data_IF_913907660470
#
_entry.id   IF_913907660470
#
_cell.length_a   1.000
_cell.length_b   1.000
_cell.length_c   1.000
_cell.angle_alpha   90.00
_cell.angle_beta   90.00
_cell.angle_gamma   90.00
#
_symmetry.space_group_name_H-M   'P 1'
#
loop_
_entity.id
_entity.type
_entity.pdbx_description
1 polymer ?
#
# COMPACT_ATOMS: atom_id res chain seq x y z
N UNK A 1 6.33 -22.56 -20.37
CA UNK A 1 5.81 -22.23 -19.22
C UNK A 1 5.04 -20.71 -19.43
N UNK A 2 3.96 -20.04 -20.08
CA UNK A 2 3.63 -19.44 -20.26
C UNK A 2 2.58 -18.82 -19.60
N UNK A 3 2.80 -18.01 -18.47
CA UNK A 3 2.27 -17.74 -17.72
C UNK A 3 1.54 -15.95 -17.83
N UNK A 4 0.37 -16.05 -18.34
CA UNK A 4 0.21 -14.92 -19.26
C UNK A 4 0.06 -13.53 -18.40
N UNK A 5 1.03 -12.62 -19.78
CA UNK A 5 1.29 -11.51 -18.83
C UNK A 5 0.34 -10.18 -17.84
N UNK A 6 -0.71 -10.84 -18.27
CA UNK A 6 -1.59 -10.15 -17.39
C UNK A 6 -1.91 -11.02 -15.88
N UNK A 7 -1.32 -12.04 -15.62
CA UNK A 7 -1.63 -12.48 -14.07
C UNK A 7 -0.30 -11.68 -13.35
N UNK A 8 0.69 -11.30 -14.19
CA UNK A 8 2.22 -10.74 -13.66
C UNK A 8 1.37 -9.42 -13.38
N UNK A 9 0.87 -8.90 -13.98
CA UNK A 9 0.48 -7.14 -13.90
C UNK A 9 -0.32 -7.49 -12.58
N UNK A 10 -1.48 -8.12 -12.74
CA UNK A 10 -2.27 -8.29 -11.35
C UNK A 10 -1.65 -8.55 -9.91
N UNK A 11 -0.69 -9.76 -10.19
CA UNK A 11 -0.25 -9.83 -9.10
C UNK A 11 0.99 -8.25 -8.92
N UNK A 12 1.51 -7.73 -9.50
CA UNK A 12 2.28 -6.54 -8.83
C UNK A 12 1.30 -5.39 -8.62
N UNK A 13 -0.14 -5.41 -9.21
CA UNK A 13 -0.66 -4.45 -8.71
C UNK A 13 -1.32 -4.59 -7.27
N UNK A 14 -1.79 -5.88 -7.35
CA UNK A 14 -2.11 -6.68 -5.58
C UNK A 14 -1.23 -6.64 -4.69
N UNK A 15 0.15 -6.63 -4.83
CA UNK A 15 1.07 -5.99 -4.09
C UNK A 15 1.49 -4.47 -3.98
N UNK A 16 1.80 -4.19 -4.83
CA UNK A 16 1.26 -2.49 -4.58
C UNK A 16 -0.08 -1.76 -3.94
N UNK A 17 -1.10 -2.50 -3.81
CA UNK A 17 -1.98 -2.11 -3.47
C UNK A 17 -1.85 -2.64 -1.73
N UNK A 18 -1.46 -3.66 -1.74
CA UNK A 18 -0.92 -4.36 -0.40
C UNK A 18 0.12 -3.58 0.36
N UNK A 19 1.00 -2.78 -0.11
CA UNK A 19 1.77 -2.24 0.19
C UNK A 19 1.10 -0.67 0.45
N UNK A 20 0.88 -0.65 -0.31
CA UNK A 20 -0.44 0.79 0.04
C UNK A 20 -1.64 0.76 1.12
N UNK A 21 -1.70 -0.28 2.00
CA UNK A 21 -2.65 -0.96 3.04
C UNK A 21 -4.32 -0.95 2.53
N UNK A 22 -4.23 -1.43 1.16
CA UNK A 22 -5.14 -1.43 0.77
C UNK A 22 -5.38 -3.26 0.79
N UNK A 23 -6.16 -3.61 1.87
CA UNK A 23 -6.02 -5.31 2.05
C UNK A 23 -7.29 -6.06 1.33
N UNK A 24 -8.28 -5.58 1.14
CA UNK A 24 -9.72 -6.00 0.92
C UNK A 24 -9.11 -6.75 -0.85
N UNK A 25 -9.69 -8.01 -0.82
CA UNK A 25 -9.51 -8.88 -1.83
C UNK A 25 -10.45 -8.08 -2.91
N UNK A 26 -11.13 -7.09 -2.64
CA UNK A 26 -12.12 -6.34 -3.56
C UNK A 26 -10.67 -4.82 -4.30
N UNK A 27 -9.74 -4.56 -3.91
CA UNK A 27 -8.88 -3.40 -3.64
C UNK A 27 -8.68 -3.39 -5.27
N UNK A 28 -8.60 -4.89 -5.57
CA UNK A 28 -8.08 -4.81 -7.50
C UNK A 28 -9.05 -4.15 -8.16
N UNK A 29 -10.54 -4.60 -7.86
CA UNK A 29 -11.48 -4.50 -8.44
C UNK A 29 -11.98 -2.69 -8.32
N UNK A 30 -12.23 -2.85 -7.32
CA UNK A 30 -12.12 -1.01 -6.59
C UNK A 30 -11.05 -0.06 -7.31
N UNK A 31 -10.08 -0.10 -7.38
CA UNK A 31 -8.93 -0.01 -8.23
C UNK A 31 -9.72 0.25 -9.68
N UNK A 32 -9.64 -0.99 -10.28
CA UNK A 32 -9.60 -0.90 -11.62
C UNK A 32 -11.48 -0.01 -11.89
N UNK A 33 -12.15 -0.29 -11.29
CA UNK A 33 -13.17 0.89 -11.25
C UNK A 33 -13.24 2.40 -11.14
N UNK A 34 -12.37 2.62 -9.79
CA UNK A 34 -12.16 4.01 -9.94
C UNK A 34 -11.12 4.59 -11.62
N UNK A 35 -10.33 3.70 -11.65
CA UNK A 35 -9.52 3.72 -12.79
C UNK A 35 -10.59 4.08 -14.17
N UNK A 36 -11.41 3.58 -14.17
CA UNK A 36 -12.38 3.48 -15.45
C UNK A 36 -13.02 4.48 -15.54
N UNK A 37 -13.62 4.92 -14.07
CA UNK A 37 -14.69 5.94 -13.74
C UNK A 37 -14.03 7.60 -13.72
N UNK A 38 -12.89 7.48 -13.83
CA UNK A 38 -11.75 8.53 -14.08
C UNK A 38 -11.45 8.62 -16.07
N UNK A 39 -11.27 7.62 -16.00
CA UNK A 39 -11.27 7.85 -18.17
C UNK A 39 -12.47 7.99 -18.24
N UNK A 40 -13.93 7.83 -18.40
CA UNK A 40 -14.99 8.07 -18.33
C UNK A 40 -14.72 9.67 -18.24
N UNK A 41 -14.68 10.05 -16.86
CA UNK A 41 -15.04 11.51 -16.68
C UNK A 41 -13.93 12.46 -17.30
N UNK A 42 -12.78 11.93 -17.66
CA UNK A 42 -11.90 12.46 -18.88
C UNK A 42 -12.21 12.73 -19.97
N UNK A 43 -13.11 11.85 -20.72
CA UNK A 43 -13.69 11.58 -21.97
C UNK A 43 -14.77 12.69 -22.14
N UNK A 44 -15.51 12.94 -20.95
CA UNK A 44 -16.68 13.04 -20.98
C UNK A 44 -16.40 14.89 -21.01
N UNK A 45 -15.33 15.09 -19.85
CA UNK A 45 -15.35 16.77 -20.44
C UNK A 45 -14.52 17.33 -21.34
N UNK A 46 -13.47 16.00 -21.80
CA UNK A 46 -12.86 17.02 -23.03
C UNK A 46 -13.82 16.87 -24.32
N UNK A 47 -14.51 15.87 -24.28
CA UNK A 47 -15.60 15.88 -25.13
C UNK A 47 -16.28 16.65 -25.26
N UNK A 48 -16.96 17.51 -24.19
CA UNK A 48 -17.80 18.81 -23.41
C UNK A 48 -17.02 20.05 -23.78
N UNK A 49 -15.76 19.89 -23.75
CA UNK A 49 -14.78 21.09 -23.93
C UNK A 49 -14.81 21.12 -25.41
N UNK A 50 -14.22 20.12 -26.53
CA UNK A 50 -14.83 20.07 -27.98
C UNK A 50 -16.10 21.19 -28.91
N UNK A 51 -17.12 20.58 -27.61
CA UNK A 51 -18.48 20.48 -28.02
C UNK A 51 -18.84 22.11 -27.65
N UNK A 52 -18.44 22.29 -26.73
CA UNK A 52 -18.38 24.23 -26.58
C UNK A 52 -17.80 24.97 -27.65
N UNK A 53 -16.54 24.49 -27.96
CA UNK A 53 -15.70 25.76 -28.71
C UNK A 53 -16.16 25.25 -29.84
N UNK A 54 -16.94 24.79 -30.46
CA UNK A 54 -17.31 24.23 -32.01
C UNK A 54 -16.44 23.84 -32.93
N UNK A 55 -15.50 24.07 -32.71
CA UNK A 55 -14.84 23.48 -34.06
C UNK A 55 -13.71 22.24 -33.54
N UNK A 56 -14.22 21.36 -34.46
CA UNK A 56 -13.35 19.79 -34.52
C UNK A 56 -11.81 20.31 -35.12
N UNK A 57 -11.19 21.00 -34.52
CA UNK A 57 -9.66 21.56 -34.93
C UNK A 57 -8.68 19.76 -34.60
N UNK A 58 -7.71 19.44 -35.12
CA UNK A 58 -6.83 18.71 -34.80
C UNK A 58 -5.60 19.03 -33.79
N UNK A 59 -6.02 20.71 -33.18
CA UNK A 59 -5.48 20.65 -31.62
C UNK A 59 -6.09 20.29 -30.61
N UNK A 60 -7.78 20.33 -30.78
CA UNK A 60 -8.93 20.61 -30.10
C UNK A 60 -8.97 19.08 -29.60
N UNK A 61 -8.36 17.81 -30.73
CA UNK A 61 -8.08 16.66 -30.24
C UNK A 61 -7.30 15.98 -29.30
N UNK A 62 -5.83 16.90 -29.85
CA UNK A 62 -4.22 16.27 -28.93
C UNK A 62 -4.74 16.76 -27.99
N UNK A 63 -5.70 18.17 -27.62
CA UNK A 63 -6.01 18.52 -26.05
C UNK A 63 -6.70 17.73 -25.70
N UNK A 64 -7.60 16.94 -25.70
CA UNK A 64 -8.70 15.69 -25.69
C UNK A 64 -8.00 14.60 -25.18
N UNK A 65 -6.92 14.26 -25.84
CA UNK A 65 -6.05 12.82 -25.92
C UNK A 65 -5.03 13.25 -24.57
N UNK A 66 -4.51 14.29 -24.31
CA UNK A 66 -3.52 14.77 -23.09
C UNK A 66 -4.49 14.84 -21.75
N UNK A 67 -5.65 15.42 -21.96
CA UNK A 67 -6.56 15.35 -20.91
C UNK A 67 -6.51 13.77 -20.34
N UNK A 68 -7.14 13.01 -21.43
CA UNK A 68 -7.91 12.13 -21.00
C UNK A 68 -6.35 10.77 -20.41
N UNK A 69 -5.07 11.35 -20.69
CA UNK A 69 -4.03 10.87 -20.49
C UNK A 69 -3.23 11.36 -19.19
N UNK A 70 -3.69 12.08 -18.67
CA UNK A 70 -3.54 12.83 -17.34
C UNK A 70 -4.61 12.22 -16.48
N UNK A 71 -5.92 12.10 -16.73
CA UNK A 71 -6.77 11.50 -15.68
C UNK A 71 -6.25 10.31 -15.76
N UNK A 72 -6.21 9.41 -16.81
CA UNK A 72 -5.78 8.00 -16.47
C UNK A 72 -4.58 7.14 -15.64
N UNK A 73 -3.94 8.43 -15.54
CA UNK A 73 -2.04 8.10 -15.03
C UNK A 73 -2.54 8.75 -13.34
N UNK A 74 -3.77 9.37 -13.20
CA UNK A 74 -3.82 9.98 -11.67
C UNK A 74 -4.08 9.29 -10.41
N UNK A 75 -5.29 8.02 -10.82
CA UNK A 75 -5.38 6.93 -9.77
C UNK A 75 -4.25 5.72 -9.50
N UNK A 76 -2.78 5.82 -10.76
CA UNK A 76 -1.94 5.07 -10.31
C UNK A 76 -0.53 6.20 -9.46
N UNK A 77 -0.63 6.92 -9.59
CA UNK A 77 -0.05 8.64 -9.03
C UNK A 77 -0.53 8.37 -7.52
N UNK A 78 -1.58 8.36 -7.12
CA UNK A 78 -2.21 8.55 -6.05
C UNK A 78 -1.74 7.15 -4.54
N UNK A 79 -2.05 6.01 -5.55
CA UNK A 79 -1.67 4.65 -4.85
C UNK A 79 0.22 4.58 -4.89
N UNK A 80 1.01 5.11 -5.42
CA UNK A 80 2.23 4.81 -5.52
C UNK A 80 2.51 5.98 -4.26
N UNK A 81 2.28 7.56 -4.34
CA UNK A 81 2.55 8.48 -3.43
C UNK A 81 1.82 8.04 -2.07
N UNK A 82 0.45 7.36 -1.56
CA UNK A 82 0.51 6.81 -0.12
C UNK A 82 1.13 5.55 0.05
N UNK A 83 1.65 4.20 -1.14
CA UNK A 83 2.14 3.38 -0.53
C UNK A 83 3.64 3.85 -0.37
N UNK A 84 4.21 5.17 -0.86
CA UNK A 84 5.49 5.50 -0.40
C UNK A 84 5.32 6.36 1.38
N UNK A 85 4.45 7.10 1.21
CA UNK A 85 4.63 7.93 2.25
C UNK A 85 4.35 6.56 3.44
N UNK A 86 3.54 5.94 3.40
CA UNK A 86 3.05 4.67 4.49
C UNK A 86 4.74 4.00 5.03
N UNK A 87 5.17 2.92 3.22
CA UNK A 87 6.42 2.95 3.92
C UNK A 87 7.62 3.69 5.22
N UNK A 88 7.68 5.16 4.40
CA UNK A 88 8.52 6.23 5.09
C UNK A 88 7.80 6.50 6.51
N UNK A 89 6.36 6.54 6.79
CA UNK A 89 5.95 6.29 8.07
C UNK A 89 6.50 4.79 9.00
N UNK A 90 6.67 3.94 8.12
CA UNK A 90 7.07 2.23 8.83
C UNK A 90 9.12 2.71 9.27
N UNK A 91 9.27 3.14 8.10
CA UNK A 91 11.04 3.23 8.05
C UNK A 91 11.15 4.13 9.51
N UNK A 92 10.55 5.51 9.42
CA UNK A 92 10.94 6.37 10.80
C UNK A 92 10.89 5.80 12.06
N UNK A 93 9.25 5.29 12.55
CA UNK A 93 8.95 4.22 13.40
C UNK A 93 9.72 3.50 13.57
N UNK A 94 10.88 2.99 12.60
CA UNK A 94 11.51 1.60 13.03
C UNK A 94 12.41 1.04 14.75
N UNK A 95 12.89 2.06 13.95
CA UNK A 95 14.13 2.36 15.14
C UNK A 95 13.43 2.39 16.77
N UNK A 96 12.46 3.21 16.98
CA UNK A 96 12.16 3.34 18.36
C UNK A 96 11.45 2.35 18.34
N UNK A 97 10.44 1.90 17.82
CA UNK A 97 9.91 0.49 17.93
C UNK A 97 10.84 -0.92 18.62
N UNK A 98 11.58 -0.84 17.86
CA UNK A 98 13.05 -1.90 17.39
C UNK A 98 13.49 -1.64 19.56
N UNK A 99 14.03 0.04 19.71
CA UNK A 99 14.51 0.09 20.98
C UNK A 99 13.63 -0.15 21.99
N UNK A 100 12.21 -0.07 21.93
CA UNK A 100 11.43 -0.15 23.00
C UNK A 100 10.97 -1.81 23.23
N UNK A 101 11.32 -2.52 21.72
CA UNK A 101 10.65 -4.29 21.94
C UNK A 101 11.80 -4.50 22.72
N UNK A 102 13.24 -4.30 22.40
CA UNK A 102 14.86 -4.71 22.86
C UNK A 102 14.28 -4.89 24.69
N UNK A 103 13.58 -3.68 24.94
CA UNK A 103 13.85 -3.27 26.29
C UNK A 103 13.01 -4.02 27.24
N UNK A 104 11.58 -4.44 26.89
CA UNK A 104 10.58 -5.48 26.65
C UNK A 104 11.27 -6.77 27.00
N UNK A 105 12.03 -6.97 25.73
CA UNK A 105 12.52 -8.69 26.22
C UNK A 105 13.34 -8.56 26.77
N UNK A 106 14.21 -7.61 27.34
CA UNK A 106 14.95 -7.45 28.74
C UNK A 106 14.42 -7.52 29.58
N UNK A 107 13.50 -6.92 30.14
CA UNK A 107 12.07 -6.81 31.01
C UNK A 107 11.93 -8.27 31.51
N UNK A 108 12.08 -8.79 30.48
CA UNK A 108 11.33 -10.81 30.36
C UNK A 108 9.94 -10.79 30.06
N UNK A 109 9.69 -9.93 29.28
CA UNK A 109 8.80 -10.55 28.49
C UNK A 109 9.06 -10.82 27.11
N UNK A 110 7.91 -11.67 26.64
CA UNK A 110 7.66 -12.83 25.65
C UNK A 110 7.59 -11.99 24.48
N UNK A 111 8.41 -12.08 23.16
CA UNK A 111 8.19 -11.83 22.09
C UNK A 111 6.99 -11.03 21.45
N UNK A 112 5.79 -11.80 21.81
CA UNK A 112 4.31 -11.62 21.45
C UNK A 112 3.76 -10.73 22.46
N UNK A 113 4.03 -10.76 23.45
CA UNK A 113 3.94 -9.32 24.87
C UNK A 113 4.75 -8.32 24.72
N UNK A 114 5.57 -8.20 24.17
CA UNK A 114 6.89 -7.22 23.65
C UNK A 114 6.20 -6.45 22.23
N UNK A 115 5.82 -7.00 21.13
CA UNK A 115 5.13 -6.02 20.38
C UNK A 115 3.70 -5.71 20.57
N UNK A 116 3.19 -6.38 21.41
CA UNK A 116 1.71 -6.05 22.29
C UNK A 116 1.96 -4.55 22.57
N UNK A 117 2.60 -4.12 23.74
CA UNK A 117 3.14 -3.36 24.48
C UNK A 117 3.54 -2.12 23.75
N UNK A 118 4.71 -2.43 22.80
CA UNK A 118 4.95 -1.43 21.86
C UNK A 118 3.83 -0.60 20.55
N UNK A 119 2.90 -1.54 20.09
CA UNK A 119 2.32 -1.57 19.49
C UNK A 119 1.10 -0.56 20.42
N UNK A 120 0.79 -1.01 21.79
CA UNK A 120 -0.07 0.36 22.55
C UNK A 120 0.80 1.63 22.69
N UNK A 121 1.82 1.40 23.03
CA UNK A 121 2.45 2.81 23.67
C UNK A 121 3.03 3.36 22.53
N UNK A 122 3.34 2.85 21.16
CA UNK A 122 3.85 4.44 20.12
C UNK A 122 2.69 4.30 19.24
N UNK A 123 1.15 3.81 19.69
CA UNK A 123 0.02 4.14 18.52
C UNK A 123 -0.21 5.96 18.21
N UNK A 124 0.22 6.66 19.22
CA UNK A 124 -0.01 7.78 19.09
C UNK A 124 1.15 8.42 17.99
N UNK A 125 2.33 8.12 18.12
CA UNK A 125 3.13 8.38 17.29
C UNK A 125 3.26 7.89 15.73
N UNK A 126 3.39 6.75 16.22
CA UNK A 126 3.86 5.83 15.11
C UNK A 126 2.76 4.86 14.54
N UNK A 127 1.56 5.31 14.35
CA UNK A 127 0.64 4.67 14.04
C UNK A 127 0.82 3.51 13.40
N UNK A 128 0.99 3.70 11.99
CA UNK A 128 1.30 2.88 11.03
C UNK A 128 2.01 1.31 11.23
N UNK A 129 3.44 1.54 11.62
CA UNK A 129 4.19 0.10 12.40
C UNK A 129 3.40 0.10 13.11
N UNK A 130 2.01 0.83 14.60
CA UNK A 130 1.74 0.23 15.62
C UNK A 130 0.66 -1.05 14.92
N UNK A 131 -0.03 -0.82 13.71
CA UNK A 131 -0.69 -1.38 13.49
C UNK A 131 -0.65 -2.26 12.45
N UNK A 132 0.65 -2.65 11.87
CA UNK A 132 1.18 -4.03 11.54
C UNK A 132 1.73 -4.97 12.90
N UNK A 133 1.90 -4.31 13.83
CA UNK A 133 2.61 -5.10 14.88
C UNK A 133 1.13 -5.48 15.44
N UNK A 134 0.19 -5.20 15.67
CA UNK A 134 -1.01 -5.41 16.00
C UNK A 134 -1.73 -6.31 15.34
N UNK A 135 -1.34 -6.57 14.24
CA UNK A 135 -2.14 -6.96 12.99
C UNK A 135 -1.46 -8.55 13.20
N UNK A 136 0.00 -8.36 13.30
CA UNK A 136 1.15 -9.64 13.11
C UNK A 136 0.76 -10.38 14.30
N UNK A 137 0.29 -9.68 15.49
CA UNK A 137 0.12 -10.38 16.87
C UNK A 137 -1.28 -11.08 17.23
N UNK A 138 -2.28 -10.49 16.50
CA UNK A 138 -3.44 -10.80 15.84
C UNK A 138 -3.53 -12.20 14.95
N UNK A 139 -2.92 -12.13 14.16
CA UNK A 139 -2.64 -13.27 13.47
C UNK A 139 -1.80 -14.32 14.05
N UNK A 140 -0.72 -14.24 15.16
CA UNK A 140 -0.04 -15.35 16.32
C UNK A 140 -1.61 -16.08 17.09
N UNK A 141 -1.89 -14.96 17.12
CA UNK A 141 -3.24 -15.61 18.44
C UNK A 141 -4.23 -16.28 17.51
N UNK A 142 -4.39 -16.12 16.16
CA UNK A 142 -5.61 -17.19 15.72
C UNK A 142 -5.28 -18.43 15.16
N UNK A 143 -3.85 -18.62 15.45
CA UNK A 143 -2.23 -19.54 15.05
C UNK A 143 -1.69 -19.83 14.25
N UNK A 144 -1.92 -18.96 13.76
CA UNK A 144 -0.57 -18.68 12.59
C UNK A 144 0.72 -18.89 13.72
N UNK A 145 2.00 -19.61 12.38
CA UNK A 145 2.68 -20.05 12.70
C UNK A 145 3.97 -18.70 12.90
N UNK A 146 4.72 -18.51 14.00
CA UNK A 146 5.83 -16.66 14.30
C UNK A 146 6.34 -16.62 12.98
N UNK A 147 7.15 -17.42 12.12
CA UNK A 147 8.02 -17.37 11.33
C UNK A 147 6.88 -16.99 9.77
N UNK A 148 6.07 -17.36 9.80
CA UNK A 148 5.06 -16.76 8.97
C UNK A 148 4.51 -15.39 9.07
N UNK A 149 3.86 -15.43 10.15
CA UNK A 149 3.73 -13.82 10.41
C UNK A 149 4.73 -12.96 10.34
N UNK A 150 6.34 -12.98 10.95
CA UNK A 150 7.16 -12.24 11.03
C UNK A 150 7.63 -11.82 9.33
N UNK A 151 7.48 -13.79 8.52
CA UNK A 151 7.79 -13.22 7.04
C UNK A 151 6.84 -12.37 6.37
N UNK A 152 4.90 -12.62 6.72
CA UNK A 152 4.69 -11.84 6.20
C UNK A 152 4.19 -10.19 6.75
N UNK A 153 4.65 -10.08 7.80
CA UNK A 153 5.17 -8.50 8.23
C UNK A 153 6.22 -7.95 7.08
N UNK A 154 7.06 -8.48 7.10
CA UNK A 154 8.19 -8.00 6.16
C UNK A 154 8.16 -7.79 5.03
N UNK A 155 7.25 -8.73 4.59
CA UNK A 155 6.73 -8.13 2.59
C UNK A 155 5.88 -7.70 2.82
N UNK A 156 4.63 -7.36 3.31
CA UNK A 156 3.67 -6.24 3.30
C UNK A 156 4.41 -4.99 3.73
N UNK A 157 4.83 -4.84 5.18
CA UNK A 157 5.58 -3.24 5.45
C UNK A 157 6.62 -2.80 4.15
N UNK A 158 6.98 -3.63 3.06
CA UNK A 158 7.93 -2.86 2.12
C UNK A 158 9.56 -2.28 2.39
N UNK A 159 9.58 -2.22 3.61
CA UNK A 159 10.86 -1.56 4.27
C UNK A 159 11.74 -2.75 3.90
N UNK A 160 13.01 -3.10 3.43
CA UNK A 160 13.60 -4.14 3.48
C UNK A 160 14.29 -4.36 4.88
N UNK A 161 14.58 -3.54 5.57
CA UNK A 161 14.99 -3.82 7.05
C UNK A 161 13.87 -5.04 7.90
N UNK A 162 13.07 -4.48 8.20
CA UNK A 162 12.03 -5.03 8.67
C UNK A 162 12.10 -6.43 8.04
N UNK A 163 11.69 -6.65 6.70
CA UNK A 163 12.26 -7.75 6.19
C UNK A 163 13.25 -8.98 6.67
N UNK A 164 14.37 -8.12 6.55
CA UNK A 164 15.93 -8.66 6.69
C UNK A 164 15.64 -9.11 8.49
N UNK A 165 14.94 -8.32 9.29
CA UNK A 165 15.15 -8.46 10.89
C UNK A 165 14.03 -9.81 11.05
N UNK A 166 12.76 -9.92 10.44
CA UNK A 166 11.91 -10.81 10.24
C UNK A 166 12.12 -12.14 9.90
N UNK A 167 13.40 -12.28 8.93
CA UNK A 167 14.11 -13.56 8.29
C UNK A 167 15.11 -13.99 9.38
N UNK A 168 15.51 -13.39 10.25
CA UNK A 168 16.38 -13.66 11.36
C UNK A 168 15.30 -13.88 12.84
N UNK A 169 14.45 -13.44 12.98
CA UNK A 169 13.67 -13.79 14.47
C UNK A 169 12.53 -15.07 14.03
#
# INVERSE_FOLDING_TARGET
PLQPKDEKSAGQLKQRLGEAGFRNEHAVTMFLGVKFACLMAGLFLSGAGVALMGTFTQRALMVAISIGGIMFYLPDMAVFFIGRSRKEQIFLGLPDALDLLVVCVEAGLGLDQAMRRVSEEMKRTFKVICDEFALANFQIQVGKTRSDVLHELGDRSGVEDLRQLAAIL
#
